data_IF_278604951544
#
_entry.id   IF_278604951544
#
_cell.length_a   1.000
_cell.length_b   1.000
_cell.length_c   1.000
_cell.angle_alpha   90.00
_cell.angle_beta   90.00
_cell.angle_gamma   90.00
#
_symmetry.space_group_name_H-M   'P 1'
#
loop_
_entity.id
_entity.type
_entity.pdbx_description
1 polymer ?
#
# COMPACT_ATOMS: atom_id res chain seq x y z
N UNK A 1 -12.58 -10.44 -3.14
CA UNK A 1 -12.07 -11.69 -3.90
C UNK A 1 -13.35 -12.55 -2.79
N UNK A 2 -14.09 -13.62 -3.16
CA UNK A 2 -15.06 -14.54 -2.78
C UNK A 2 -14.29 -15.99 -2.76
N UNK A 3 -13.28 -16.50 -3.56
CA UNK A 3 -12.44 -17.40 -3.58
C UNK A 3 -11.91 -17.95 -2.57
N UNK A 4 -12.07 -17.58 -1.49
CA UNK A 4 -11.28 -18.07 -0.64
C UNK A 4 -11.86 -18.43 0.87
N UNK A 5 -13.01 -17.85 0.95
CA UNK A 5 -14.14 -17.89 1.93
C UNK A 5 -14.79 -18.90 2.36
N UNK A 6 -14.99 -20.28 1.64
CA UNK A 6 -14.72 -21.29 1.26
C UNK A 6 -13.78 -22.22 1.17
N UNK A 7 -12.61 -21.96 1.79
CA UNK A 7 -11.10 -23.01 2.01
C UNK A 7 -11.40 -22.97 3.34
N UNK A 8 -11.11 -24.67 3.92
CA UNK A 8 -10.57 -24.49 4.89
C UNK A 8 -9.35 -23.68 5.82
N UNK A 9 -9.77 -23.15 6.83
CA UNK A 9 -8.41 -22.72 7.46
C UNK A 9 -7.11 -22.95 7.71
N UNK A 10 -7.22 -24.56 7.32
CA UNK A 10 -5.80 -25.38 7.43
C UNK A 10 -5.17 -25.36 6.18
N UNK A 11 -5.93 -25.19 5.21
CA UNK A 11 -5.29 -25.32 3.62
C UNK A 11 -4.93 -24.10 3.44
N UNK A 12 -5.64 -23.29 3.88
CA UNK A 12 -4.97 -21.27 3.40
C UNK A 12 -3.74 -21.44 3.93
N UNK A 13 -2.59 -21.34 3.56
CA UNK A 13 -1.26 -21.09 3.75
C UNK A 13 -1.30 -19.46 4.60
N UNK A 14 -1.19 -19.39 5.83
CA UNK A 14 -0.76 -18.23 6.61
C UNK A 14 -0.73 -16.78 6.17
N UNK A 15 0.63 -17.43 5.22
CA UNK A 15 1.45 -15.80 4.47
C UNK A 15 0.31 -15.43 4.11
N UNK A 16 -0.60 -16.07 3.00
CA UNK A 16 -1.66 -15.75 2.38
C UNK A 16 -2.79 -14.71 2.95
N UNK A 17 -3.01 -15.36 4.75
CA UNK A 17 -3.88 -13.95 5.25
C UNK A 17 -3.36 -12.88 5.66
N UNK A 18 -2.18 -13.18 6.06
CA UNK A 18 -0.81 -12.06 7.00
C UNK A 18 -0.48 -11.31 5.88
N UNK A 19 -0.57 -11.38 4.67
CA UNK A 19 0.10 -10.82 3.30
C UNK A 19 0.06 -9.21 3.17
N UNK A 20 0.60 -8.21 4.28
CA UNK A 20 -0.28 -6.82 4.41
C UNK A 20 -0.35 -6.06 3.02
N UNK A 21 0.95 -6.21 2.24
CA UNK A 21 0.82 -5.72 0.87
C UNK A 21 -0.37 -6.19 -0.03
N UNK A 22 -0.04 -7.68 -0.10
CA UNK A 22 -1.40 -8.33 -0.75
C UNK A 22 -2.66 -7.37 -0.22
N UNK A 23 -3.45 -7.38 0.98
CA UNK A 23 -4.29 -7.12 1.67
C UNK A 23 -4.73 -5.16 1.29
N UNK A 24 -3.39 -4.67 1.65
CA UNK A 24 -3.52 -3.06 0.98
C UNK A 24 -3.59 -2.97 -0.16
N UNK A 25 -2.36 -3.06 -1.04
CA UNK A 25 -2.57 -2.83 -2.20
C UNK A 25 -2.90 -3.64 -3.27
N UNK A 26 -4.02 -4.69 -3.14
CA UNK A 26 -4.87 -5.46 -4.18
C UNK A 26 -6.19 -4.97 -4.47
N UNK A 27 -6.81 -3.82 -3.18
CA UNK A 27 -8.14 -3.28 -3.29
C UNK A 27 -7.72 -1.98 -4.34
N UNK A 28 -8.79 -1.26 -4.83
CA UNK A 28 -8.23 -0.03 -4.93
C UNK A 28 -8.55 1.07 -4.22
N UNK A 29 -7.37 2.14 -4.11
CA UNK A 29 -7.67 3.04 -2.77
C UNK A 29 -8.77 3.66 -2.62
N UNK A 30 -9.33 3.48 -1.37
CA UNK A 30 -10.30 4.10 -0.70
C UNK A 30 -10.87 4.58 0.00
N UNK A 31 -10.73 6.15 0.34
CA UNK A 31 -10.84 7.16 1.05
C UNK A 31 -11.90 6.94 2.27
N UNK A 32 -12.22 6.84 3.66
CA UNK A 32 -13.70 6.45 4.15
C UNK A 32 -13.90 7.90 4.61
N UNK A 33 -15.65 8.21 4.60
CA UNK A 33 -16.40 8.93 4.51
C UNK A 33 -15.33 10.19 5.45
N UNK A 34 -14.52 9.71 6.90
CA UNK A 34 -14.71 10.56 7.79
C UNK A 34 -12.96 11.24 7.39
N UNK A 35 -12.65 10.59 6.53
CA UNK A 35 -10.84 11.12 5.96
C UNK A 35 -11.29 11.92 4.88
N UNK A 36 -12.25 12.10 4.17
CA UNK A 36 -12.93 13.18 2.91
C UNK A 36 -12.63 14.39 2.94
N UNK A 37 -12.36 15.11 4.26
CA UNK A 37 -11.56 16.49 4.46
C UNK A 37 -10.17 16.20 3.88
N UNK A 38 -9.35 15.22 4.39
CA UNK A 38 -8.15 15.53 4.41
C UNK A 38 -7.59 14.59 3.31
N UNK A 39 -8.36 14.31 2.09
CA UNK A 39 -8.15 14.04 1.14
C UNK A 39 -7.33 12.47 0.76
N UNK A 40 -7.08 12.01 -0.71
CA UNK A 40 -5.90 10.47 -0.67
C UNK A 40 -4.96 10.48 -0.33
N UNK A 41 -4.53 11.62 -0.54
CA UNK A 41 -2.90 11.74 0.03
C UNK A 41 -2.68 11.48 0.94
N UNK A 42 -3.55 12.09 2.18
CA UNK A 42 -2.86 11.71 3.75
C UNK A 42 -3.38 9.60 3.65
N UNK A 43 -4.41 9.02 3.22
CA UNK A 43 -4.33 8.14 3.05
C UNK A 43 -2.96 7.26 2.34
N UNK A 44 -2.76 7.82 1.41
CA UNK A 44 -1.47 6.95 0.91
C UNK A 44 -0.11 7.63 1.97
N UNK A 45 -0.18 8.29 2.51
CA UNK A 45 0.89 8.52 3.36
C UNK A 45 0.90 7.88 4.26
N UNK A 46 -0.07 7.24 5.28
CA UNK A 46 -0.35 6.37 6.28
C UNK A 46 0.02 4.96 5.97
N UNK A 47 -1.01 4.50 4.97
CA UNK A 47 -0.32 2.87 4.37
C UNK A 47 0.92 3.35 3.92
N UNK A 48 1.67 3.67 3.49
CA UNK A 48 3.25 3.55 2.69
C UNK A 48 3.92 4.02 4.24
N UNK A 49 3.62 4.61 5.44
CA UNK A 49 4.31 4.10 6.51
C UNK A 49 4.22 2.93 7.24
N UNK A 50 3.07 2.37 7.18
CA UNK A 50 2.36 0.62 7.31
C UNK A 50 3.31 -0.32 6.98
N UNK A 51 3.46 0.00 5.53
CA UNK A 51 4.38 -0.56 4.81
C UNK A 51 5.74 -0.76 4.34
N UNK A 52 6.25 0.62 4.18
CA UNK A 52 7.55 1.33 4.12
C UNK A 52 7.82 1.73 5.20
N UNK A 53 7.46 1.38 6.52
CA UNK A 53 8.22 1.82 7.39
C UNK A 53 9.46 1.35 7.69
N UNK A 54 10.42 2.28 8.38
CA UNK A 54 12.11 1.65 8.77
C UNK A 54 12.07 0.61 9.38
N UNK A 55 11.26 -0.19 9.85
CA UNK A 55 11.28 -1.50 10.67
C UNK A 55 10.35 -2.41 10.02
N UNK A 56 9.75 -2.03 8.71
CA UNK A 56 8.13 -2.92 8.11
C UNK A 56 8.36 -3.29 6.95
N UNK A 57 9.47 -2.26 6.20
CA UNK A 57 10.08 -2.49 4.79
C UNK A 57 10.29 -4.31 4.45
N UNK A 58 11.25 -4.54 5.69
CA UNK A 58 11.76 -5.79 5.20
C UNK A 58 11.23 -6.82 5.30
N UNK A 59 9.95 -6.99 6.45
CA UNK A 59 9.11 -7.65 6.62
C UNK A 59 7.78 -7.86 5.57
N UNK A 60 7.72 -6.66 5.02
CA UNK A 60 6.74 -7.26 3.74
C UNK A 60 7.00 -6.77 2.62
N UNK A 61 7.38 -5.60 2.28
CA UNK A 61 7.90 -5.71 0.86
C UNK A 61 8.41 -6.10 0.05
N UNK A 62 9.54 -6.76 0.60
CA UNK A 62 10.33 -7.53 0.34
C UNK A 62 10.86 -9.30 0.46
N UNK A 63 9.48 -9.26 1.09
CA UNK A 63 9.44 -10.60 1.46
C UNK A 63 8.68 -11.60 0.07
N UNK A 64 8.21 -10.78 -1.06
CA UNK A 64 7.69 -11.50 -2.21
C UNK A 64 7.78 -11.10 -3.60
N UNK A 65 7.62 -11.90 -4.60
CA UNK A 65 8.91 -11.31 -6.10
C UNK A 65 7.82 -9.79 -6.20
N UNK A 66 6.73 -9.32 -5.70
CA UNK A 66 5.44 -8.91 -6.38
C UNK A 66 5.34 -7.72 -5.47
N UNK A 67 6.18 -7.13 -4.43
CA UNK A 67 5.69 -6.25 -3.26
C UNK A 67 5.96 -5.25 -4.38
N UNK A 68 6.80 -5.20 -4.38
CA UNK A 68 7.35 -3.47 -5.42
C UNK A 68 6.03 -3.67 -6.31
N UNK A 69 5.67 -4.22 -6.88
CA UNK A 69 4.93 -3.80 -8.42
C UNK A 69 3.75 -3.60 -8.33
N UNK A 70 3.16 -4.21 -7.02
CA UNK A 70 2.13 -3.78 -6.32
C UNK A 70 1.82 -2.59 -5.55
N UNK A 71 2.99 -2.41 -4.77
CA UNK A 71 2.99 -1.11 -4.48
C UNK A 71 2.84 0.40 -5.27
N UNK A 72 3.67 0.32 -6.56
CA UNK A 72 3.69 1.16 -7.48
C UNK A 72 2.74 1.11 -8.56
N UNK A 73 1.77 0.01 -8.39
CA UNK A 73 0.72 -0.12 -9.12
C UNK A 73 -0.89 1.12 -8.09
N UNK A 74 -0.68 0.66 -7.00
CA UNK A 74 -1.44 1.15 -6.42
C UNK A 74 -1.38 2.50 -5.92
N UNK A 75 0.25 3.27 -5.89
CA UNK A 75 0.39 4.69 -5.84
C UNK A 75 -0.02 4.85 -7.34
N UNK A 76 -0.31 4.54 -8.62
CA UNK A 76 -0.55 5.11 -9.88
C UNK A 76 -1.94 5.21 -9.89
N UNK A 77 -3.05 4.49 -8.79
CA UNK A 77 -4.26 4.47 -8.83
C UNK A 77 -4.56 5.85 -8.09
N UNK A 78 -4.10 5.81 -6.97
CA UNK A 78 -3.99 7.25 -5.61
C UNK A 78 -3.99 8.42 -6.72
N UNK A 79 -2.71 8.57 -7.15
CA UNK A 79 -2.41 10.02 -8.14
C UNK A 79 -3.14 9.93 -8.96
N UNK A 80 -4.11 9.14 -9.58
CA UNK A 80 -5.49 9.27 -10.52
C UNK A 80 -6.73 9.54 -9.20
N UNK A 81 -7.21 9.88 -8.68
CA UNK A 81 -8.33 10.08 -7.82
C UNK A 81 -8.48 11.32 -7.75
N UNK A 82 -9.45 11.80 -7.92
CA UNK A 82 -9.61 13.33 -8.25
C UNK A 82 -9.14 14.66 -6.90
N UNK A 83 -9.07 14.00 -5.80
CA UNK A 83 -8.95 14.27 -4.31
C UNK A 83 -7.09 14.43 -3.93
N UNK A 84 -6.18 13.62 -5.14
CA UNK A 84 -4.62 14.05 -5.58
C UNK A 84 -4.39 15.24 -5.30
N UNK A 85 -3.80 15.77 -5.09
CA UNK A 85 -3.72 17.25 -4.85
C UNK A 85 -2.43 17.40 -6.10
N UNK A 86 -1.34 16.45 -6.29
CA UNK A 86 -0.40 16.25 -6.81
C UNK A 86 0.56 17.93 -6.35
N UNK A 87 0.63 18.35 -5.18
CA UNK A 87 1.47 19.31 -4.85
C UNK A 87 3.01 18.94 -4.87
N UNK A 88 3.65 20.42 -4.36
CA UNK A 88 4.76 19.84 -3.88
C UNK A 88 5.20 19.36 -2.44
N UNK A 89 3.94 19.52 -1.59
CA UNK A 89 4.17 18.40 -0.29
C UNK A 89 4.18 17.09 -0.78
N UNK A 90 2.63 16.53 -1.31
CA UNK A 90 2.56 15.43 -1.88
C UNK A 90 3.04 15.04 -2.78
N UNK A 91 3.75 14.97 -3.34
CA UNK A 91 4.97 14.27 -4.49
C UNK A 91 6.06 14.44 -3.71
N UNK A 92 6.43 15.72 -2.73
CA UNK A 92 7.93 15.68 -2.35
C UNK A 92 8.07 14.53 -1.11
N UNK A 93 6.71 14.02 -0.57
CA UNK A 93 6.63 12.95 0.57
C UNK A 93 6.44 11.67 -0.06
N UNK A 94 5.80 11.91 -1.14
CA UNK A 94 5.54 10.31 -2.18
C UNK A 94 7.40 9.98 -2.33
N UNK A 95 7.82 10.83 -3.04
CA UNK A 95 9.31 10.94 -3.37
C UNK A 95 10.37 10.44 -2.28
N UNK A 96 10.53 11.02 -1.22
CA UNK A 96 11.35 10.89 -0.26
C UNK A 96 10.83 8.91 0.50
N UNK A 97 9.79 8.56 0.28
CA UNK A 97 9.19 7.18 0.71
C UNK A 97 9.88 6.40 -0.52
N UNK A 98 9.92 6.47 -2.15
CA UNK A 98 10.31 5.74 -2.75
C UNK A 98 11.62 5.80 -3.06
N UNK A 99 12.83 6.70 -2.32
CA UNK A 99 13.96 6.99 -1.85
C UNK A 99 14.25 6.55 -0.96
N UNK A 100 13.25 5.59 0.09
CA UNK A 100 13.96 5.04 1.26
C UNK A 100 13.22 3.51 0.84
N UNK A 101 12.25 3.40 -0.16
CA UNK A 101 12.31 2.06 -0.85
C UNK A 101 14.04 1.83 -1.77
N UNK A 102 14.55 2.61 -2.44
CA UNK A 102 15.51 2.10 -3.63
C UNK A 102 16.77 2.26 -2.52
N UNK A 103 16.85 2.80 -2.04
CA UNK A 103 17.83 2.44 -0.87
C UNK A 103 18.13 1.20 -0.23
N UNK A 104 16.95 0.72 -0.11
CA UNK A 104 17.07 -0.83 0.44
C UNK A 104 17.26 -2.13 -0.50
N UNK A 105 16.78 -1.91 -1.66
CA UNK A 105 16.72 -2.61 -3.08
C UNK A 105 18.16 -2.74 -3.59
#
# INVERSE_FOLDING_TARGET
LVLSQSCPEDKICKATKDDKIYTLFSEPPHLAPDDADKGIGYLMNLELDIVCGVDKIDDHLFTGPNGIELMLKWIGQVCAQPTWKGDMNSNGLLRLKLEKVCKKT
#
